data_IF_858660313828
#
_entry.id   IF_858660313828
#
_cell.length_a   1.000
_cell.length_b   1.000
_cell.length_c   1.000
_cell.angle_alpha   90.00
_cell.angle_beta   90.00
_cell.angle_gamma   90.00
#
_symmetry.space_group_name_H-M   'P 1'
#
loop_
_entity.id
_entity.type
_entity.pdbx_description
1 polymer ?
2 non-polymer ?
3 non-polymer ?
4 water ?
#
# COMPACT_ATOMS: atom_id res chain seq x y z
N UNK A 22 -4.13 -5.48 18.47
CA UNK A 22 -3.29 -6.18 17.45
C UNK A 22 -1.87 -5.66 17.42
N UNK A 23 -0.93 -6.59 17.27
CA UNK A 23 0.42 -6.19 16.95
C UNK A 23 0.54 -6.06 15.43
N UNK A 24 1.73 -5.69 14.98
CA UNK A 24 1.95 -5.44 13.56
C UNK A 24 1.63 -6.68 12.73
N UNK A 25 2.14 -7.82 13.16
CA UNK A 25 1.99 -9.05 12.40
C UNK A 25 0.52 -9.39 12.15
N UNK A 26 -0.32 -9.36 13.19
CA UNK A 26 -1.73 -9.70 13.03
C UNK A 26 -2.45 -8.69 12.15
N UNK A 27 -2.17 -7.40 12.35
CA UNK A 27 -2.75 -6.39 11.49
C UNK A 27 -2.38 -6.67 10.02
N UNK A 28 -1.09 -6.91 9.79
CA UNK A 28 -0.58 -7.15 8.45
C UNK A 28 -1.18 -8.39 7.79
N UNK A 29 -1.38 -9.45 8.56
CA UNK A 29 -2.06 -10.65 8.06
C UNK A 29 -3.50 -10.33 7.59
N UNK A 30 -4.24 -9.59 8.42
CA UNK A 30 -5.60 -9.16 8.08
C UNK A 30 -5.62 -8.29 6.81
N UNK A 31 -4.65 -7.38 6.74
CA UNK A 31 -4.59 -6.40 5.64
C UNK A 31 -4.22 -7.09 4.34
N UNK A 32 -3.23 -7.97 4.39
CA UNK A 32 -2.90 -8.77 3.23
C UNK A 32 -4.10 -9.57 2.70
N UNK A 33 -4.89 -10.18 3.58
CA UNK A 33 -6.06 -10.95 3.14
C UNK A 33 -7.04 -10.01 2.39
N UNK A 34 -7.22 -8.81 2.92
CA UNK A 34 -8.09 -7.84 2.25
C UNK A 34 -7.49 -7.35 0.91
N UNK A 35 -6.18 -7.08 0.89
CA UNK A 35 -5.49 -6.68 -0.33
C UNK A 35 -5.71 -7.75 -1.41
N UNK A 36 -5.56 -9.01 -1.00
CA UNK A 36 -5.70 -10.11 -1.94
C UNK A 36 -7.11 -10.21 -2.46
N UNK A 37 -8.10 -10.03 -1.58
CA UNK A 37 -9.49 -10.07 -2.02
C UNK A 37 -9.78 -8.93 -3.03
N UNK A 38 -9.16 -7.78 -2.82
CA UNK A 38 -9.33 -6.66 -3.73
C UNK A 38 -8.69 -6.97 -5.09
N UNK A 39 -7.49 -7.56 -5.06
CA UNK A 39 -6.80 -8.06 -6.26
C UNK A 39 -7.69 -9.06 -7.05
N UNK A 40 -8.29 -10.01 -6.34
CA UNK A 40 -9.18 -10.98 -6.96
C UNK A 40 -10.26 -10.31 -7.73
N UNK A 41 -10.98 -9.42 -7.06
CA UNK A 41 -12.07 -8.68 -7.71
C UNK A 41 -11.59 -7.93 -8.93
N UNK A 42 -10.44 -7.27 -8.86
CA UNK A 42 -9.93 -6.52 -10.02
C UNK A 42 -9.59 -7.46 -11.17
N UNK A 43 -8.85 -8.52 -10.90
CA UNK A 43 -8.43 -9.42 -11.95
C UNK A 43 -9.62 -10.20 -12.56
N UNK A 44 -10.76 -10.23 -11.86
CA UNK A 44 -11.93 -10.96 -12.34
C UNK A 44 -12.63 -10.22 -13.48
N UNK A 45 -12.34 -8.92 -13.63
CA UNK A 45 -12.88 -8.12 -14.71
C UNK A 45 -12.32 -8.67 -16.01
N UNK A 46 -13.17 -8.83 -17.06
CA UNK A 46 -12.64 -9.32 -18.32
C UNK A 46 -11.47 -8.45 -18.76
N UNK A 47 -10.45 -9.11 -19.31
CA UNK A 47 -9.33 -8.41 -19.93
C UNK A 47 -8.21 -8.04 -18.98
N UNK A 48 -8.48 -8.04 -17.66
CA UNK A 48 -7.47 -7.64 -16.67
C UNK A 48 -6.37 -8.71 -16.49
N UNK A 49 -5.12 -8.25 -16.43
CA UNK A 49 -3.99 -9.13 -16.18
C UNK A 49 -4.02 -9.63 -14.74
N UNK A 50 -3.76 -10.92 -14.53
CA UNK A 50 -3.64 -11.39 -13.16
C UNK A 50 -2.27 -11.08 -12.53
N UNK A 51 -1.33 -10.51 -13.30
CA UNK A 51 0.01 -10.18 -12.79
C UNK A 51 0.49 -8.79 -13.24
N UNK A 52 -0.20 -7.75 -12.78
CA UNK A 52 0.19 -6.40 -13.19
C UNK A 52 1.67 -6.05 -12.92
N UNK A 53 2.20 -6.58 -11.81
CA UNK A 53 3.60 -6.38 -11.42
C UNK A 53 4.60 -6.97 -12.39
N UNK A 54 4.15 -7.90 -13.23
CA UNK A 54 5.02 -8.59 -14.18
C UNK A 54 4.73 -8.14 -15.63
N UNK A 55 3.44 -7.91 -15.91
CA UNK A 55 2.97 -7.63 -17.26
C UNK A 55 3.08 -6.17 -17.67
N UNK A 56 3.03 -5.26 -16.72
CA UNK A 56 3.09 -3.83 -17.00
C UNK A 56 4.51 -3.29 -16.84
N UNK A 57 4.77 -2.21 -17.57
CA UNK A 57 6.01 -1.46 -17.45
C UNK A 57 6.03 -0.67 -16.14
N UNK A 58 7.24 -0.29 -15.74
CA UNK A 58 7.42 0.61 -14.61
C UNK A 58 6.59 1.86 -14.81
N UNK A 59 6.59 2.40 -16.03
CA UNK A 59 5.86 3.65 -16.28
C UNK A 59 4.36 3.46 -16.12
N UNK A 60 3.81 2.36 -16.63
CA UNK A 60 2.39 2.11 -16.49
C UNK A 60 2.03 1.86 -15.02
N UNK A 61 2.87 1.10 -14.32
CA UNK A 61 2.65 0.87 -12.88
C UNK A 61 2.68 2.19 -12.09
N UNK A 62 3.62 3.07 -12.40
CA UNK A 62 3.63 4.41 -11.77
C UNK A 62 2.35 5.17 -12.06
N UNK A 63 2.01 5.20 -13.35
CA UNK A 63 0.81 5.83 -13.81
C UNK A 63 -0.41 5.31 -13.05
N UNK A 64 -0.52 3.98 -12.95
CA UNK A 64 -1.66 3.38 -12.24
C UNK A 64 -1.69 3.76 -10.77
N UNK A 65 -0.53 3.72 -10.10
CA UNK A 65 -0.46 4.08 -8.69
C UNK A 65 -0.92 5.52 -8.44
N UNK A 66 -0.51 6.44 -9.30
CA UNK A 66 -0.94 7.83 -9.14
C UNK A 66 -2.45 7.95 -9.31
N UNK A 67 -3.01 7.23 -10.28
CA UNK A 67 -4.47 7.21 -10.46
C UNK A 67 -5.15 6.72 -9.16
N UNK A 68 -4.65 5.64 -8.56
CA UNK A 68 -5.24 5.12 -7.32
C UNK A 68 -5.10 6.11 -6.17
N UNK A 69 -3.94 6.76 -6.05
CA UNK A 69 -3.75 7.76 -5.03
C UNK A 69 -4.68 8.95 -5.21
N UNK A 70 -4.91 9.36 -6.45
CA UNK A 70 -5.86 10.42 -6.75
C UNK A 70 -7.27 9.98 -6.35
N UNK A 71 -7.63 8.74 -6.61
CA UNK A 71 -8.93 8.23 -6.17
C UNK A 71 -9.08 8.22 -4.64
N UNK A 72 -7.99 7.94 -3.92
CA UNK A 72 -8.01 7.96 -2.46
C UNK A 72 -8.24 9.39 -1.95
N UNK A 73 -7.50 10.33 -2.52
CA UNK A 73 -7.68 11.76 -2.23
C UNK A 73 -9.13 12.20 -2.48
N UNK A 74 -9.71 11.83 -3.63
CA UNK A 74 -11.12 12.13 -3.92
C UNK A 74 -12.05 11.59 -2.83
N UNK A 75 -11.81 10.34 -2.39
CA UNK A 75 -12.65 9.73 -1.36
C UNK A 75 -12.55 10.51 -0.03
N UNK A 76 -11.34 10.94 0.30
CA UNK A 76 -11.13 11.76 1.48
C UNK A 76 -11.86 13.11 1.35
N UNK A 77 -11.80 13.72 0.18
CA UNK A 77 -12.46 15.00 -0.05
C UNK A 77 -13.97 14.92 0.03
N UNK A 78 -14.54 13.81 -0.43
CA UNK A 78 -15.97 13.60 -0.35
C UNK A 78 -16.39 13.07 1.03
N UNK A 79 -15.41 12.82 1.90
CA UNK A 79 -15.66 12.18 3.19
C UNK A 79 -16.41 10.86 3.01
N UNK A 80 -16.03 10.13 1.96
CA UNK A 80 -16.62 8.84 1.66
C UNK A 80 -15.78 7.77 2.35
N UNK A 81 -15.97 7.63 3.66
CA UNK A 81 -15.14 6.74 4.47
C UNK A 81 -15.37 5.26 4.15
N UNK A 82 -16.58 4.88 3.76
CA UNK A 82 -16.85 3.50 3.37
C UNK A 82 -15.98 3.15 2.16
N UNK A 83 -15.97 4.02 1.16
CA UNK A 83 -15.10 3.79 -0.01
C UNK A 83 -13.62 4.01 0.33
N UNK A 84 -13.34 4.76 1.40
CA UNK A 84 -11.93 5.00 1.77
C UNK A 84 -11.18 3.70 2.05
N UNK A 85 -11.80 2.77 2.76
CA UNK A 85 -11.18 1.47 3.05
C UNK A 85 -10.73 0.79 1.75
N UNK A 86 -11.63 0.74 0.76
CA UNK A 86 -11.31 0.12 -0.54
C UNK A 86 -10.15 0.81 -1.24
N UNK A 87 -10.13 2.14 -1.19
CA UNK A 87 -9.08 2.90 -1.82
C UNK A 87 -7.73 2.71 -1.16
N UNK A 88 -7.72 2.47 0.13
CA UNK A 88 -6.47 2.16 0.82
C UNK A 88 -5.89 0.81 0.35
N UNK A 89 -6.76 -0.14 0.07
CA UNK A 89 -6.34 -1.44 -0.43
C UNK A 89 -5.75 -1.31 -1.83
N UNK A 90 -6.43 -0.51 -2.67
CA UNK A 90 -5.98 -0.28 -4.04
C UNK A 90 -4.58 0.34 -4.03
N UNK A 91 -4.40 1.37 -3.22
CA UNK A 91 -3.11 2.04 -3.11
C UNK A 91 -2.02 1.07 -2.62
N UNK A 92 -2.31 0.30 -1.58
CA UNK A 92 -1.33 -0.67 -1.06
C UNK A 92 -0.94 -1.69 -2.11
N UNK A 93 -1.92 -2.23 -2.85
CA UNK A 93 -1.61 -3.21 -3.90
C UNK A 93 -0.69 -2.59 -4.98
N UNK A 94 -1.02 -1.40 -5.45
CA UNK A 94 -0.21 -0.80 -6.50
C UNK A 94 1.16 -0.32 -6.02
N UNK A 95 1.28 0.02 -4.75
CA UNK A 95 2.61 0.20 -4.14
C UNK A 95 3.38 -1.11 -4.21
N UNK A 96 2.72 -2.21 -3.87
CA UNK A 96 3.40 -3.51 -3.91
C UNK A 96 3.82 -3.90 -5.31
N UNK A 97 2.96 -3.64 -6.29
CA UNK A 97 3.22 -4.06 -7.65
C UNK A 97 4.42 -3.30 -8.20
N UNK A 98 4.43 -1.99 -8.00
CA UNK A 98 5.56 -1.21 -8.44
C UNK A 98 6.83 -1.57 -7.68
N UNK A 99 6.75 -1.78 -6.37
CA UNK A 99 7.91 -2.25 -5.60
C UNK A 99 8.48 -3.55 -6.17
N UNK A 100 7.56 -4.46 -6.51
CA UNK A 100 7.93 -5.76 -7.10
C UNK A 100 8.66 -5.56 -8.41
N UNK A 101 8.07 -4.78 -9.31
CA UNK A 101 8.69 -4.50 -10.59
C UNK A 101 10.10 -3.88 -10.41
N UNK A 102 10.24 -2.94 -9.49
CA UNK A 102 11.53 -2.26 -9.27
C UNK A 102 12.55 -3.16 -8.57
N UNK A 103 12.08 -4.16 -7.85
CA UNK A 103 12.94 -5.01 -7.04
C UNK A 103 13.59 -6.11 -7.86
N UNK A 104 12.92 -6.51 -8.93
CA UNK A 104 13.54 -7.37 -9.96
C UNK A 104 14.49 -6.53 -10.81
N UNK A 105 13.98 -5.39 -11.30
CA UNK A 105 14.72 -4.49 -12.18
C UNK A 105 16.11 -4.13 -11.64
N UNK B 17 0.45 -25.77 -17.48
CA UNK B 17 -0.10 -24.43 -17.30
C UNK B 17 0.44 -23.89 -16.00
N UNK B 18 0.60 -22.59 -15.96
CA UNK B 18 1.24 -21.94 -14.85
C UNK B 18 0.18 -21.30 -13.94
N UNK B 19 0.33 -21.47 -12.62
CA UNK B 19 -0.58 -20.87 -11.63
C UNK B 19 -0.13 -19.41 -11.39
N UNK B 20 -0.56 -18.55 -12.30
CA UNK B 20 -0.20 -17.13 -12.23
C UNK B 20 -0.61 -16.46 -10.93
N UNK B 21 -1.80 -16.79 -10.42
CA UNK B 21 -2.29 -16.28 -9.15
C UNK B 21 -1.41 -16.48 -7.91
N UNK B 22 -0.67 -17.58 -7.88
CA UNK B 22 0.22 -17.82 -6.75
C UNK B 22 1.40 -16.86 -6.77
N UNK B 23 1.67 -16.25 -7.91
CA UNK B 23 2.74 -15.22 -7.98
C UNK B 23 2.39 -14.00 -7.10
N UNK B 24 1.10 -13.75 -6.88
CA UNK B 24 0.66 -12.73 -5.92
C UNK B 24 1.28 -12.93 -4.56
N UNK B 25 1.20 -14.16 -4.05
CA UNK B 25 1.71 -14.46 -2.72
C UNK B 25 3.23 -14.55 -2.67
N UNK B 26 3.86 -14.93 -3.79
CA UNK B 26 5.31 -14.88 -3.91
C UNK B 26 5.79 -13.44 -3.73
N UNK B 27 5.07 -12.50 -4.35
CA UNK B 27 5.37 -11.08 -4.18
C UNK B 27 5.03 -10.59 -2.75
N UNK B 28 3.82 -10.89 -2.28
CA UNK B 28 3.36 -10.38 -0.97
C UNK B 28 4.24 -10.87 0.19
N UNK B 29 4.70 -12.12 0.07
CA UNK B 29 5.56 -12.75 1.09
C UNK B 29 6.84 -11.90 1.33
N UNK B 30 7.40 -11.36 0.25
CA UNK B 30 8.55 -10.45 0.33
C UNK B 30 8.16 -9.04 0.75
N UNK B 31 7.11 -8.49 0.11
CA UNK B 31 6.72 -7.11 0.34
C UNK B 31 6.32 -6.90 1.79
N UNK B 32 5.52 -7.80 2.34
CA UNK B 32 5.06 -7.66 3.74
C UNK B 32 6.21 -7.69 4.74
N UNK B 33 7.24 -8.47 4.44
CA UNK B 33 8.44 -8.54 5.28
C UNK B 33 9.19 -7.23 5.20
N UNK B 34 9.29 -6.67 4.00
CA UNK B 34 9.93 -5.34 3.84
C UNK B 34 9.16 -4.21 4.52
N UNK B 35 7.82 -4.28 4.48
CA UNK B 35 7.00 -3.30 5.19
C UNK B 35 7.25 -3.38 6.69
N UNK B 36 7.30 -4.60 7.21
CA UNK B 36 7.58 -4.76 8.63
C UNK B 36 8.97 -4.22 9.00
N UNK B 37 9.95 -4.51 8.16
CA UNK B 37 11.31 -4.08 8.43
C UNK B 37 11.37 -2.56 8.40
N UNK B 38 10.60 -1.94 7.53
CA UNK B 38 10.53 -0.49 7.49
C UNK B 38 9.84 0.05 8.77
N UNK B 39 8.75 -0.57 9.19
CA UNK B 39 8.13 -0.23 10.50
C UNK B 39 9.12 -0.28 11.65
N UNK B 40 9.90 -1.36 11.70
CA UNK B 40 10.96 -1.50 12.70
C UNK B 40 11.85 -0.29 12.78
N UNK B 41 12.41 0.07 11.63
CA UNK B 41 13.37 1.14 11.53
C UNK B 41 12.76 2.42 12.06
N UNK B 42 11.47 2.63 11.86
CA UNK B 42 10.93 3.93 12.27
C UNK B 42 10.17 3.94 13.59
N UNK B 43 9.69 2.78 14.04
CA UNK B 43 8.98 2.68 15.31
C UNK B 43 9.80 3.31 16.45
N UNK B 44 11.12 3.20 16.32
CA UNK B 44 12.11 3.73 17.27
C UNK B 44 12.17 5.27 17.39
N UNK B 45 12.01 5.94 16.25
CA UNK B 45 12.28 7.37 16.11
C UNK B 45 11.29 8.28 16.87
N UNK B 46 11.74 9.51 17.24
CA UNK B 46 10.91 10.45 18.04
C UNK B 46 9.54 10.74 17.44
N UNK B 47 8.50 10.67 18.27
CA UNK B 47 7.13 10.91 17.82
C UNK B 47 6.49 9.73 17.11
N UNK B 48 7.11 8.57 17.25
CA UNK B 48 6.59 7.32 16.70
C UNK B 48 6.24 6.34 17.83
N UNK B 49 5.07 5.72 17.70
CA UNK B 49 4.55 4.77 18.70
C UNK B 49 4.62 3.39 18.08
N UNK B 50 4.74 2.33 18.91
CA UNK B 50 4.74 0.99 18.33
C UNK B 50 3.45 0.55 17.65
N UNK B 51 2.33 1.24 17.88
CA UNK B 51 1.02 0.83 17.34
C UNK B 51 0.22 2.03 16.82
N UNK B 52 0.72 2.71 15.76
CA UNK B 52 0.03 3.87 15.21
C UNK B 52 -1.41 3.60 14.78
N UNK B 53 -1.68 2.39 14.30
CA UNK B 53 -3.04 1.99 13.98
C UNK B 53 -4.00 2.04 15.16
N UNK B 54 -3.47 2.04 16.38
CA UNK B 54 -4.27 2.04 17.61
C UNK B 54 -4.11 3.35 18.39
N UNK B 55 -2.90 3.88 18.42
CA UNK B 55 -2.55 5.04 19.22
C UNK B 55 -2.98 6.39 18.64
N UNK B 56 -3.02 6.49 17.32
CA UNK B 56 -3.26 7.76 16.64
C UNK B 56 -4.71 7.83 16.20
N UNK B 57 -5.20 9.05 16.03
CA UNK B 57 -6.54 9.29 15.53
C UNK B 57 -6.58 9.04 14.03
N UNK B 58 -7.80 8.86 13.51
CA UNK B 58 -8.04 8.76 12.08
C UNK B 58 -7.48 9.99 11.38
N UNK B 59 -7.68 11.17 11.98
CA UNK B 59 -7.21 12.40 11.39
C UNK B 59 -5.69 12.45 11.29
N UNK B 60 -4.99 12.02 12.35
CA UNK B 60 -3.52 12.01 12.31
C UNK B 60 -3.00 10.95 11.32
N UNK B 61 -3.63 9.79 11.29
CA UNK B 61 -3.20 8.73 10.36
C UNK B 61 -3.35 9.18 8.90
N UNK B 62 -4.44 9.89 8.61
CA UNK B 62 -4.67 10.55 7.33
C UNK B 62 -3.59 11.54 6.93
N UNK B 63 -3.33 12.52 7.79
CA UNK B 63 -2.35 13.54 7.43
C UNK B 63 -0.96 12.89 7.31
N UNK B 64 -0.66 11.89 8.14
CA UNK B 64 0.62 11.19 7.99
C UNK B 64 0.67 10.45 6.63
N UNK B 65 -0.42 9.77 6.25
CA UNK B 65 -0.46 9.08 4.94
C UNK B 65 -0.23 10.04 3.76
N UNK B 66 -0.95 11.15 3.78
CA UNK B 66 -0.77 12.22 2.82
C UNK B 66 0.66 12.75 2.80
N UNK B 67 1.29 12.88 3.97
CA UNK B 67 2.70 13.28 4.04
C UNK B 67 3.60 12.26 3.31
N UNK B 68 3.31 10.99 3.51
CA UNK B 68 4.12 9.94 2.90
C UNK B 68 3.87 9.88 1.40
N UNK B 69 2.63 10.11 0.98
CA UNK B 69 2.31 10.13 -0.45
C UNK B 69 2.97 11.32 -1.13
N UNK B 70 3.06 12.44 -0.42
CA UNK B 70 3.80 13.61 -0.93
C UNK B 70 5.30 13.30 -1.12
N UNK B 71 5.92 12.60 -0.16
CA UNK B 71 7.31 12.16 -0.29
C UNK B 71 7.51 11.21 -1.48
N UNK B 72 6.53 10.35 -1.72
CA UNK B 72 6.60 9.42 -2.83
C UNK B 72 6.58 10.23 -4.13
N UNK B 73 5.63 11.14 -4.26
CA UNK B 73 5.58 12.02 -5.44
C UNK B 73 6.87 12.80 -5.65
N UNK B 74 7.44 13.32 -4.56
CA UNK B 74 8.72 14.02 -4.63
C UNK B 74 9.86 13.11 -5.15
N UNK B 75 9.91 11.86 -4.71
CA UNK B 75 10.92 10.91 -5.21
C UNK B 75 10.76 10.67 -6.71
N UNK B 76 9.51 10.56 -7.17
CA UNK B 76 9.23 10.34 -8.57
C UNK B 76 9.71 11.54 -9.41
N UNK B 77 9.38 12.76 -8.98
CA UNK B 77 9.81 13.97 -9.69
C UNK B 77 11.34 14.14 -9.76
N UNK B 78 12.05 13.69 -8.72
CA UNK B 78 13.50 13.71 -8.69
C UNK B 78 14.14 12.52 -9.40
N UNK B 79 13.31 11.61 -9.89
CA UNK B 79 13.74 10.35 -10.51
C UNK B 79 14.68 9.52 -9.62
N UNK B 80 14.46 9.60 -8.32
CA UNK B 80 15.27 8.87 -7.35
C UNK B 80 14.65 7.49 -7.13
N UNK B 81 14.93 6.57 -8.05
CA UNK B 81 14.27 5.26 -8.06
C UNK B 81 14.70 4.34 -6.92
N UNK B 82 15.94 4.53 -6.45
CA UNK B 82 16.46 3.82 -5.27
C UNK B 82 15.60 4.13 -4.05
N UNK B 83 15.50 5.42 -3.75
CA UNK B 83 14.68 5.88 -2.62
C UNK B 83 13.17 5.66 -2.87
N UNK B 84 12.75 5.54 -4.13
CA UNK B 84 11.34 5.28 -4.42
C UNK B 84 10.84 3.99 -3.75
N UNK B 85 11.64 2.91 -3.81
CA UNK B 85 11.25 1.65 -3.17
C UNK B 85 10.94 1.84 -1.69
N UNK B 86 11.78 2.57 -0.97
CA UNK B 86 11.48 2.87 0.44
C UNK B 86 10.19 3.68 0.62
N UNK B 87 9.95 4.66 -0.26
CA UNK B 87 8.74 5.49 -0.14
C UNK B 87 7.49 4.67 -0.41
N UNK B 88 7.58 3.65 -1.26
CA UNK B 88 6.45 2.74 -1.49
C UNK B 88 6.10 1.92 -0.23
N UNK B 89 7.13 1.49 0.48
CA UNK B 89 6.96 0.78 1.76
C UNK B 89 6.25 1.68 2.79
N UNK B 90 6.68 2.95 2.87
CA UNK B 90 6.07 3.91 3.80
C UNK B 90 4.59 4.13 3.46
N UNK B 91 4.27 4.35 2.19
CA UNK B 91 2.86 4.57 1.81
C UNK B 91 2.02 3.35 2.13
N UNK B 92 2.51 2.15 1.82
CA UNK B 92 1.78 0.91 2.07
C UNK B 92 1.51 0.75 3.57
N UNK B 93 2.54 0.99 4.38
CA UNK B 93 2.38 0.92 5.84
C UNK B 93 1.31 1.88 6.32
N UNK B 94 1.37 3.12 5.88
CA UNK B 94 0.36 4.07 6.33
C UNK B 94 -1.06 3.83 5.79
N UNK B 95 -1.18 3.24 4.60
CA UNK B 95 -2.48 2.74 4.15
C UNK B 95 -2.96 1.67 5.13
N UNK B 96 -2.04 0.78 5.51
CA UNK B 96 -2.34 -0.28 6.43
C UNK B 96 -2.76 0.23 7.81
N UNK B 97 -2.03 1.21 8.33
CA UNK B 97 -2.33 1.74 9.67
C UNK B 97 -3.72 2.38 9.67
N UNK B 98 -4.03 3.19 8.67
CA UNK B 98 -5.33 3.85 8.65
C UNK B 98 -6.42 2.80 8.40
N UNK B 99 -6.19 1.86 7.50
CA UNK B 99 -7.14 0.78 7.28
C UNK B 99 -7.46 0.06 8.60
N UNK B 100 -6.43 -0.19 9.39
CA UNK B 100 -6.59 -0.89 10.64
C UNK B 100 -7.45 -0.10 11.62
N UNK B 101 -7.15 1.19 11.74
CA UNK B 101 -7.91 2.07 12.61
C UNK B 101 -9.36 2.10 12.16
N UNK B 102 -9.58 2.16 10.85
CA UNK B 102 -10.91 2.23 10.33
C UNK B 102 -11.67 0.91 10.44
N UNK B 103 -10.96 -0.21 10.52
CA UNK B 103 -11.62 -1.52 10.44
C UNK B 103 -11.98 -2.18 11.78
N UNK B 104 -11.37 -1.75 12.88
CA UNK B 104 -11.62 -2.37 14.19
C UNK B 104 -12.82 -1.73 14.89
X LIG C 1 -9.29 2.86 -6.58
X LIG D 1 6.71 -16.16 -14.04
X LIG D 1 7.75 -15.94 -13.12
X LIG D 1 7.20 -16.73 -15.37
X LIG D 1 8.44 -16.15 -15.70
X LIG D 1 6.23 -16.42 -16.53
X LIG D 1 5.35 -17.49 -16.79
X LIG E 1 8.42 8.50 3.31
#
# INVERSE_FOLDING_TARGET
MGSSHHHHHHSSGRENLYFQGMDYFRLAEKFLREMHAKYMKRVSRPGNTPRPWFDFSEERLLSRLFEEMDELREAVEKEDWENLRDELLDVANFCMYLWGKLSVKNIYDKGEEQ
MGSSHHHHHHSSGRENLYFQGMDYFRLAEKFLREMHAKYMKRVSRPGNTPRPWFDFSEERLLSRLFEEMDELREAVEKEDWENLRDELLDVANFCMYLWGKLSVKNIYDKGEEQ
MG MG
GOL C1 O1 C2 O2 C3 O3
MG MG
#
